data_IF_314357880646
#
_entry.id   IF_314357880646
#
_cell.length_a   1.000
_cell.length_b   1.000
_cell.length_c   1.000
_cell.angle_alpha   90.00
_cell.angle_beta   90.00
_cell.angle_gamma   90.00
#
_symmetry.space_group_name_H-M   'P 1'
#
loop_
_entity.id
_entity.type
_entity.pdbx_description
1 polymer ?
#
# COMPACT_ATOMS: atom_id res chain seq x y z
N UNK A 1 -18.00 -21.55 16.13
CA UNK A 1 -16.22 -21.53 15.51
C UNK A 1 -15.07 -20.36 15.94
N UNK A 2 -14.25 -20.80 16.87
CA UNK A 2 -13.65 -20.19 17.81
C UNK A 2 -12.91 -18.54 16.44
N UNK A 3 -13.60 -17.53 16.66
CA UNK A 3 -12.75 -16.29 16.67
C UNK A 3 -11.43 -16.26 16.13
N UNK A 4 -10.35 -17.16 14.99
CA UNK A 4 -9.01 -17.44 14.97
C UNK A 4 -8.61 -16.12 14.06
N UNK A 5 -8.78 -14.95 14.08
CA UNK A 5 -8.65 -13.74 13.62
C UNK A 5 -7.66 -13.43 13.99
N UNK A 6 -6.24 -13.60 13.13
CA UNK A 6 -4.92 -13.06 13.82
C UNK A 6 -4.82 -11.43 13.14
N UNK A 7 -5.43 -10.83 14.01
CA UNK A 7 -4.72 -9.51 13.29
C UNK A 7 -3.49 -8.86 13.40
N UNK A 8 -3.25 -7.99 12.25
CA UNK A 8 -1.92 -7.22 12.22
C UNK A 8 -1.88 -6.45 13.76
N UNK A 9 -0.72 -6.57 14.68
CA UNK A 9 -0.62 -5.72 15.66
C UNK A 9 0.60 -4.55 15.45
N UNK A 10 1.06 -4.21 14.02
CA UNK A 10 1.94 -3.63 13.66
C UNK A 10 1.51 -3.03 11.90
N UNK A 11 1.61 -1.97 11.17
CA UNK A 11 1.65 -1.54 10.11
C UNK A 11 2.13 -2.70 9.40
N UNK A 12 1.51 -3.70 8.23
CA UNK A 12 2.73 -4.45 7.16
C UNK A 12 3.55 -3.52 6.69
N UNK A 13 4.27 -4.39 5.76
CA UNK A 13 5.79 -3.77 5.27
C UNK A 13 6.17 -4.94 4.52
N UNK A 14 6.36 -4.46 3.22
CA UNK A 14 6.39 -5.16 2.24
C UNK A 14 7.10 -4.23 1.14
N UNK A 15 6.89 -5.46 -0.91
CA UNK A 15 7.21 -4.52 -1.29
C UNK A 15 5.90 -5.19 -2.65
N UNK A 16 5.49 -4.09 -3.22
CA UNK A 16 4.35 -3.98 -4.01
C UNK A 16 4.86 -3.81 -6.11
N UNK A 17 4.72 -4.78 -6.82
CA UNK A 17 4.88 -5.07 -7.94
C UNK A 17 4.54 -4.09 -8.75
N UNK A 18 3.42 -2.80 -8.34
CA UNK A 18 2.64 -2.15 -9.32
C UNK A 18 3.23 -0.90 -9.79
N UNK A 19 4.53 -0.13 -8.74
CA UNK A 19 4.71 0.73 -9.96
C UNK A 19 6.13 0.82 -10.72
N UNK A 20 6.29 0.14 -10.53
CA UNK A 20 7.40 -0.87 -11.12
C UNK A 20 7.11 -1.62 -12.34
N UNK A 21 6.15 -2.59 -12.21
CA UNK A 21 5.54 -3.25 -13.62
C UNK A 21 4.64 -3.15 -13.97
N UNK A 22 3.78 -1.99 -13.62
CA UNK A 22 1.70 -1.98 -13.59
C UNK A 22 1.41 -3.66 -13.66
N UNK A 23 0.84 -4.47 -14.73
CA UNK A 23 0.09 -5.46 -14.45
C UNK A 23 0.72 -6.21 -15.57
N UNK A 24 2.13 -5.95 -15.79
CA UNK A 24 2.87 -7.04 -16.16
C UNK A 24 4.05 -7.72 -15.80
N UNK A 25 3.89 -7.93 -14.70
CA UNK A 25 5.05 -8.90 -13.61
C UNK A 25 5.35 -10.16 -13.70
N UNK A 26 5.77 -10.64 -14.45
CA UNK A 26 6.10 -12.21 -14.74
C UNK A 26 6.85 -12.91 -13.83
N UNK A 27 7.10 -14.05 -13.87
CA UNK A 27 7.94 -15.11 -12.97
C UNK A 27 9.91 -14.85 -13.04
N UNK A 28 10.15 -14.10 -13.79
CA UNK A 28 11.58 -13.65 -14.37
C UNK A 28 11.65 -12.67 -13.15
N UNK A 29 11.31 -11.50 -13.16
CA UNK A 29 10.81 -10.42 -12.08
C UNK A 29 10.99 -10.61 -11.06
N UNK A 30 9.61 -11.63 -10.99
CA UNK A 30 9.63 -11.75 -9.62
C UNK A 30 10.41 -13.00 -8.45
N UNK A 31 11.53 -13.66 -9.29
CA UNK A 31 12.59 -14.08 -8.70
C UNK A 31 14.15 -12.92 -8.79
N UNK A 32 13.61 -12.40 -9.82
CA UNK A 32 15.15 -11.46 -9.25
C UNK A 32 14.53 -10.25 -7.93
N UNK A 33 13.42 -10.16 -8.06
CA UNK A 33 12.69 -9.15 -7.15
C UNK A 33 13.13 -10.05 -5.64
N UNK A 34 12.09 -11.11 -5.61
CA UNK A 34 12.26 -11.82 -4.39
C UNK A 34 13.88 -11.90 -3.54
N UNK A 35 14.68 -12.39 -5.01
CA UNK A 35 16.06 -11.94 -4.02
C UNK A 35 16.61 -10.80 -3.66
N UNK A 36 16.06 -9.68 -4.34
CA UNK A 36 16.71 -8.47 -3.74
C UNK A 36 15.84 -8.22 -2.81
N UNK A 37 14.59 -8.39 -2.36
CA UNK A 37 13.80 -8.67 -1.42
C UNK A 37 14.25 -8.97 -0.30
N UNK A 38 15.08 -10.59 -0.24
CA UNK A 38 15.65 -11.07 1.06
C UNK A 38 17.02 -10.29 1.25
N UNK A 39 17.66 -9.90 0.09
CA UNK A 39 19.04 -9.11 0.96
C UNK A 39 18.85 -7.32 1.35
N UNK A 40 17.54 -6.67 1.06
CA UNK A 40 17.77 -5.10 1.01
C UNK A 40 16.53 -4.72 1.71
N UNK A 41 15.19 -5.31 1.97
CA UNK A 41 14.07 -5.26 2.79
C UNK A 41 14.05 -5.97 3.69
N UNK A 42 13.98 -7.37 3.71
CA UNK A 42 13.78 -8.47 4.81
C UNK A 42 14.18 -8.29 6.00
N UNK A 43 16.52 -7.87 6.28
CA UNK A 43 16.84 -8.03 7.12
C UNK A 43 16.00 -6.56 8.11
N UNK A 44 15.18 -5.53 7.54
CA UNK A 44 14.88 -4.29 7.88
C UNK A 44 13.08 -4.63 9.02
N UNK A 45 12.97 -5.90 8.35
CA UNK A 45 11.30 -6.36 9.10
C UNK A 45 10.89 -6.32 7.77
N UNK A 46 10.69 -6.21 6.81
CA UNK A 46 9.86 -6.05 5.51
C UNK A 46 9.77 -7.65 5.45
N UNK A 47 7.99 -7.98 5.65
CA UNK A 47 7.58 -9.66 5.08
C UNK A 47 7.03 -9.75 4.03
N UNK A 48 6.12 -8.98 4.04
CA UNK A 48 5.58 -9.54 2.67
C UNK A 48 5.90 -8.99 1.00
N UNK A 49 5.73 -10.07 0.51
CA UNK A 49 5.91 -9.88 -1.20
C UNK A 49 4.46 -9.60 -2.04
N UNK A 50 4.32 -8.97 -2.90
CA UNK A 50 3.05 -8.80 -3.26
C UNK A 50 2.99 -8.67 -5.03
N UNK A 51 2.32 -9.40 -5.24
CA UNK A 51 2.09 -9.61 -6.67
C UNK A 51 1.09 -8.30 -6.80
N UNK A 52 1.02 -7.71 -8.02
CA UNK A 52 0.00 -6.73 -8.26
C UNK A 52 -1.04 -7.19 -9.22
N UNK A 53 -2.05 -6.40 -9.77
CA UNK A 53 -2.94 -7.03 -11.01
C UNK A 53 -2.41 -7.61 -12.01
N UNK A 54 -3.14 -8.21 -12.99
CA UNK A 54 -2.88 -8.79 -14.15
C UNK A 54 -2.10 -9.85 -14.56
N UNK A 55 -2.20 -10.72 -13.18
CA UNK A 55 -1.35 -11.96 -12.78
C UNK A 55 -2.13 -13.09 -13.51
N UNK A 56 -3.29 -13.16 -14.08
CA UNK A 56 -4.66 -14.20 -14.78
C UNK A 56 -4.43 -13.20 -16.23
N UNK A 57 -4.22 -11.76 -16.80
CA UNK A 57 -5.01 -11.52 -17.76
C UNK A 57 -3.49 -12.05 -19.01
N UNK A 58 -4.19 -12.07 -19.94
CA UNK A 58 -3.17 -12.57 -21.32
C UNK A 58 -3.34 -10.78 -21.89
N UNK A 59 -2.14 -10.42 -22.61
CA UNK A 59 -1.60 -9.15 -23.08
C UNK A 59 -0.80 -9.52 -23.79
N UNK A 60 -1.47 -8.29 -25.45
CA UNK A 60 -0.90 -8.65 -26.76
C UNK A 60 0.96 -8.14 -26.55
N UNK A 61 1.73 -8.23 -26.91
CA UNK A 61 3.00 -8.40 -27.34
C UNK A 61 3.22 -7.86 -28.94
N UNK A 62 3.54 -6.72 -29.09
CA UNK A 62 3.95 -5.78 -30.17
C UNK A 62 4.84 -6.59 -30.78
N UNK A 63 5.28 -7.18 -31.85
CA UNK A 63 6.66 -7.24 -32.72
C UNK A 63 7.36 -6.29 -32.33
N UNK A 64 8.84 -6.71 -31.82
CA UNK A 64 9.61 -6.07 -31.48
C UNK A 64 9.78 -5.77 -30.03
N UNK A 65 9.09 -6.11 -29.15
CA UNK A 65 8.89 -5.35 -27.62
C UNK A 65 9.11 -7.23 -27.06
N UNK A 66 10.04 -6.55 -25.65
CA UNK A 66 9.86 -7.92 -24.64
C UNK A 66 8.73 -7.40 -24.04
N UNK A 67 7.66 -6.81 -23.36
CA UNK A 67 6.60 -6.25 -22.87
C UNK A 67 5.58 -6.06 -23.82
N UNK A 68 4.27 -6.09 -22.99
CA UNK A 68 2.91 -5.28 -23.87
C UNK A 68 2.95 -3.85 -23.12
N UNK A 69 2.74 -3.36 -24.09
CA UNK A 69 2.35 -1.87 -24.16
C UNK A 69 0.72 -1.01 -23.86
N UNK A 70 0.16 -1.69 -23.84
CA UNK A 70 -0.84 -1.28 -23.48
C UNK A 70 -1.47 -2.21 -22.54
N UNK A 71 -2.66 -1.98 -21.47
CA UNK A 71 -3.00 -2.20 -20.32
C UNK A 71 -3.89 -2.92 -20.54
N UNK A 72 -4.71 -2.98 -21.99
CA UNK A 72 -5.69 -3.95 -22.12
C UNK A 72 -5.47 -5.08 -22.50
N UNK A 73 -5.75 -5.69 -21.85
CA UNK A 73 -6.12 -7.72 -21.48
C UNK A 73 -7.16 -7.93 -22.87
N UNK A 74 -6.73 -9.16 -23.56
CA UNK A 74 -7.27 -9.50 -24.63
C UNK A 74 -8.13 -10.67 -24.37
N UNK A 75 -7.67 -11.59 -23.00
CA UNK A 75 -8.10 -12.71 -22.24
C UNK A 75 -8.25 -12.86 -20.98
N UNK A 76 -8.41 -13.42 -20.63
CA UNK A 76 -8.35 -13.99 -18.71
C UNK A 76 -8.27 -15.76 -18.41
N UNK A 77 -7.12 -15.75 -17.69
CA UNK A 77 -7.15 -17.18 -16.98
C UNK A 77 -8.39 -17.67 -16.38
N UNK A 78 -9.23 -17.99 -15.89
CA UNK A 78 -10.38 -18.95 -15.11
C UNK A 78 -10.05 -20.21 -15.47
N UNK A 79 -10.65 -20.80 -14.56
CA UNK A 79 -10.93 -22.46 -13.82
C UNK A 79 -12.11 -22.69 -14.40
N UNK A 80 -12.80 -23.91 -14.87
CA UNK A 80 -14.07 -23.93 -14.80
C UNK A 80 -15.31 -24.06 -14.02
N UNK A 81 -15.01 -22.80 -12.64
CA UNK A 81 -15.82 -22.61 -11.63
C UNK A 81 -15.70 -20.66 -11.76
N UNK A 82 -15.26 -20.53 -12.70
CA UNK A 82 -15.40 -19.15 -13.17
C UNK A 82 -14.19 -18.05 -12.30
N UNK A 83 -13.23 -18.86 -11.39
CA UNK A 83 -12.38 -18.03 -10.55
C UNK A 83 -10.64 -17.72 -11.18
N UNK A 84 -10.49 -16.91 -11.24
CA UNK A 84 -9.09 -16.11 -11.72
C UNK A 84 -8.04 -17.35 -11.30
N UNK A 85 -7.49 -17.69 -12.27
CA UNK A 85 -5.96 -18.71 -11.70
C UNK A 85 -4.63 -17.98 -12.64
N UNK A 86 -3.43 -18.26 -11.73
CA UNK A 86 -2.31 -17.35 -12.95
C UNK A 86 -2.06 -17.98 -13.90
N UNK A 87 -1.43 -16.79 -14.73
CA UNK A 87 -1.17 -17.27 -16.24
C UNK A 87 -0.27 -17.80 -16.79
N UNK A 88 0.00 -19.30 -17.24
CA UNK A 88 1.03 -19.95 -17.75
C UNK A 88 2.01 -19.51 -18.30
N UNK A 89 1.49 -18.32 -19.16
CA UNK A 89 2.41 -17.56 -20.13
C UNK A 89 3.00 -16.55 -19.30
N UNK A 90 2.74 -16.09 -17.88
CA UNK A 90 3.42 -15.22 -17.20
C UNK A 90 4.36 -15.94 -16.20
N UNK A 91 3.60 -17.30 -15.97
CA UNK A 91 4.49 -18.22 -14.86
C UNK A 91 4.84 -19.19 -15.22
N UNK A 92 5.57 -19.53 -16.56
CA UNK A 92 5.87 -20.78 -17.35
C UNK A 92 6.45 -21.77 -16.31
N UNK A 93 7.34 -21.88 -15.37
CA UNK A 93 7.37 -22.69 -14.20
C UNK A 93 6.58 -22.75 -12.74
N UNK A 94 5.58 -21.85 -12.84
CA UNK A 94 4.25 -21.84 -12.23
C UNK A 94 4.48 -20.77 -10.78
N UNK A 95 3.71 -20.02 -10.55
CA UNK A 95 3.29 -19.38 -9.47
C UNK A 95 3.50 -19.58 -8.28
N UNK A 96 3.34 -21.22 -7.88
CA UNK A 96 3.23 -21.69 -6.54
C UNK A 96 5.01 -21.58 -6.52
N UNK A 97 6.02 -21.72 -7.00
CA UNK A 97 7.49 -22.27 -7.14
C UNK A 97 7.71 -21.25 -6.32
N UNK A 98 7.04 -19.41 -6.97
CA UNK A 98 7.76 -18.75 -6.42
C UNK A 98 7.33 -18.49 -5.02
N UNK A 99 5.62 -19.18 -4.48
CA UNK A 99 5.51 -18.63 -3.19
C UNK A 99 6.00 -19.73 -2.53
N UNK A 100 6.33 -20.89 -2.96
CA UNK A 100 6.80 -21.98 -2.01
C UNK A 100 8.63 -20.91 -1.73
N UNK A 101 9.05 -20.75 -2.89
CA UNK A 101 10.80 -19.99 -2.32
C UNK A 101 10.32 -18.84 -1.59
N UNK A 102 9.18 -17.94 -1.93
CA UNK A 102 9.33 -16.93 -0.48
C UNK A 102 9.35 -17.62 0.54
N UNK A 103 8.23 -18.20 0.77
CA UNK A 103 8.30 -18.87 2.10
C UNK A 103 8.98 -19.78 2.71
N UNK A 104 10.14 -20.36 2.17
CA UNK A 104 11.74 -20.97 2.44
C UNK A 104 12.25 -19.99 3.15
N UNK A 105 12.43 -18.71 2.43
CA UNK A 105 12.94 -17.45 2.83
C UNK A 105 12.18 -16.79 4.04
N UNK A 106 11.63 -17.32 4.50
CA UNK A 106 10.66 -16.13 5.75
C UNK A 106 10.01 -15.59 4.91
N UNK A 107 9.66 -15.34 3.75
CA UNK A 107 8.68 -14.25 3.39
C UNK A 107 7.35 -14.58 3.34
N UNK A 108 6.35 -13.59 3.36
CA UNK A 108 5.13 -13.59 2.96
C UNK A 108 4.75 -13.30 1.69
N UNK A 109 3.86 -14.35 0.97
CA UNK A 109 3.24 -13.89 -0.59
C UNK A 109 2.50 -13.45 -0.65
N UNK A 110 1.87 -11.91 -1.22
CA UNK A 110 0.39 -11.24 -1.44
C UNK A 110 0.74 -11.23 -2.67
N UNK A 111 -1.26 -11.25 -3.17
CA UNK A 111 -1.75 -11.34 -4.28
C UNK A 111 -2.71 -9.83 -4.50
N UNK A 112 -2.74 -9.55 -5.34
CA UNK A 112 -4.03 -8.58 -5.92
C UNK A 112 -5.33 -9.47 -6.32
N UNK A 113 -6.11 -8.70 -6.20
CA UNK A 113 -7.80 -9.40 -6.90
C UNK A 113 -8.42 -7.86 -7.12
N UNK A 114 -9.02 -8.01 -8.43
CA UNK A 114 -10.40 -7.15 -8.67
C UNK A 114 -11.18 -7.71 -7.91
N UNK A 115 -12.31 -6.91 -7.61
CA UNK A 115 -13.84 -7.11 -6.84
C UNK A 115 -14.53 -7.37 -7.98
N UNK A 116 -15.19 -8.64 -7.50
CA UNK A 116 -16.59 -8.97 -8.09
C UNK A 116 -16.03 -10.68 -9.02
N UNK A 117 -16.61 -10.87 -10.02
CA UNK A 117 -16.50 -12.04 -10.85
C UNK A 117 -16.01 -11.92 -12.55
N UNK A 118 -15.53 -12.45 -13.10
CA UNK A 118 -14.86 -12.35 -14.53
C UNK A 118 -16.26 -12.64 -15.10
N UNK A 119 -16.06 -11.08 -15.93
CA UNK A 119 -17.46 -11.13 -17.39
C UNK A 119 -16.99 -12.61 -18.06
N UNK A 120 -15.82 -12.90 -18.60
CA UNK A 120 -15.63 -14.21 -19.11
C UNK A 120 -16.34 -15.18 -18.07
N UNK A 121 -16.25 -15.72 -16.69
CA UNK A 121 -17.16 -16.76 -16.27
C UNK A 121 -18.35 -16.56 -16.55
N UNK A 122 -19.13 -15.17 -16.45
CA UNK A 122 -20.83 -15.00 -17.01
C UNK A 122 -20.85 -15.02 -18.40
N UNK A 123 -20.46 -14.84 -19.47
CA UNK A 123 -20.22 -15.72 -20.96
C UNK A 123 -20.34 -16.59 -20.92
N UNK A 124 -19.30 -17.50 -20.03
CA UNK A 124 -19.36 -18.65 -20.03
C UNK A 124 -20.96 -19.80 -19.24
N UNK A 125 -20.98 -18.96 -18.50
CA UNK A 125 -21.98 -19.11 -17.31
C UNK A 125 -21.46 -20.56 -16.24
N UNK A 126 -20.34 -20.47 -16.00
CA UNK A 126 -19.44 -21.22 -15.36
C UNK A 126 -20.65 -21.67 -13.92
N UNK A 127 -20.07 -22.93 -13.40
CA UNK A 127 -20.86 -23.50 -11.89
C UNK A 127 -20.30 -22.17 -10.99
N UNK A 128 -20.88 -22.16 -10.29
CA UNK A 128 -20.53 -21.65 -8.86
C UNK A 128 -20.50 -22.77 -7.82
N UNK A 129 -19.02 -23.19 -7.44
CA UNK A 129 -18.45 -24.22 -7.05
C UNK A 129 -19.35 -24.51 -5.76
N UNK A 130 -19.81 -25.85 -5.36
CA UNK A 130 -20.69 -25.76 -4.35
C UNK A 130 -21.69 -25.70 -4.29
N UNK A 131 -22.10 -25.19 -5.14
CA UNK A 131 -23.93 -24.50 -5.35
C UNK A 131 -24.63 -25.72 -6.90
N UNK A 132 -25.93 -25.05 -6.81
CA UNK A 132 -26.39 -25.66 -8.11
C UNK A 132 -26.55 -23.97 -8.61
N UNK A 133 -25.81 -23.08 -8.59
CA UNK A 133 -26.09 -21.66 -9.19
C UNK A 133 -24.82 -21.33 -9.86
N UNK A 134 -25.05 -20.76 -11.20
CA UNK A 134 -23.72 -20.29 -12.16
C UNK A 134 -23.45 -18.82 -12.13
N UNK A 135 -22.33 -18.19 -12.68
CA UNK A 135 -21.73 -17.02 -12.45
C UNK A 135 -23.27 -15.76 -13.38
N UNK A 136 -23.92 -15.99 -14.20
CA UNK A 136 -24.82 -15.34 -14.73
C UNK A 136 -26.45 -15.65 -13.61
N UNK A 137 -26.38 -15.88 -12.08
CA UNK A 137 -26.91 -16.21 -11.20
C UNK A 137 -27.21 -14.83 -10.33
N UNK A 138 -25.30 -14.68 -9.89
CA UNK A 138 -24.95 -14.32 -9.12
C UNK A 138 -24.55 -12.45 -9.51
N UNK A 139 -23.86 -12.49 -10.93
CA UNK A 139 -23.48 -11.21 -11.26
C UNK A 139 -24.40 -10.27 -11.67
N UNK A 140 -24.02 -8.87 -11.02
CA UNK A 140 -24.37 -7.68 -10.95
C UNK A 140 -23.68 -7.11 -12.37
N UNK A 141 -24.14 -7.02 -13.87
CA UNK A 141 -24.08 -6.97 -14.95
C UNK A 141 -23.85 -5.08 -14.93
N UNK A 142 -24.45 -4.26 -14.30
CA UNK A 142 -24.62 -2.99 -14.45
C UNK A 142 -23.46 -2.42 -13.51
N UNK A 143 -23.42 -3.10 -12.39
CA UNK A 143 -22.11 -2.77 -11.46
C UNK A 143 -20.51 -3.16 -12.04
N UNK A 144 -19.80 -2.26 -12.55
CA UNK A 144 -18.34 -2.11 -13.01
C UNK A 144 -17.39 -0.91 -12.37
N UNK A 145 -16.81 -1.69 -12.56
CA UNK A 145 -14.83 -0.86 -12.50
C UNK A 145 -15.08 0.10 -13.82
N UNK A 146 -14.90 1.50 -13.61
CA UNK A 146 -14.83 2.38 -14.28
C UNK A 146 -13.13 2.75 -14.92
N UNK A 147 -12.21 1.62 -14.70
CA UNK A 147 -10.91 1.73 -14.79
C UNK A 147 -10.19 0.56 -15.36
N UNK A 148 -11.37 -0.17 -15.01
CA UNK A 148 -11.22 -2.02 -15.56
C UNK A 148 -11.90 -2.65 -16.42
N UNK A 149 -11.83 -3.29 -16.89
CA UNK A 149 -13.18 -4.15 -17.66
C UNK A 149 -12.97 -5.87 -17.28
N UNK A 150 -12.45 -6.12 -16.45
CA UNK A 150 -12.28 -7.68 -16.33
C UNK A 150 -13.54 -8.34 -15.87
N UNK A 151 -14.17 -7.23 -14.44
CA UNK A 151 -14.83 -7.99 -13.67
C UNK A 151 -16.22 -7.41 -14.02
N UNK A 152 -17.91 -8.19 -13.47
CA UNK A 152 -18.59 -7.79 -12.84
C UNK A 152 -18.67 -7.71 -11.69
N UNK A 153 -19.62 -6.77 -10.97
CA UNK A 153 -19.92 -6.73 -9.35
C UNK A 153 -20.67 -8.31 -9.06
N UNK A 154 -20.80 -8.32 -8.10
CA UNK A 154 -21.35 -9.83 -7.20
C UNK A 154 -22.26 -9.31 -6.65
N UNK A 155 -23.96 -9.38 -7.08
CA UNK A 155 -24.59 -9.01 -6.48
C UNK A 155 -25.37 -10.08 -4.98
N UNK A 156 -24.74 -9.44 -3.79
CA UNK A 156 -24.25 -9.89 -2.59
C UNK A 156 -25.91 -10.32 -2.19
N UNK A 157 -27.32 -10.12 -2.56
CA UNK A 157 -29.05 -10.49 -2.49
C UNK A 157 -28.93 -11.76 -2.80
N UNK A 158 -27.68 -12.03 -3.60
CA UNK A 158 -28.06 -13.24 -4.53
C UNK A 158 -27.85 -14.84 -3.63
N UNK A 159 -28.67 -16.01 -3.75
CA UNK A 159 -28.30 -17.23 -3.33
C UNK A 159 -26.50 -17.65 -3.76
N UNK A 160 -25.67 -18.31 -3.50
CA UNK A 160 -24.19 -18.36 -4.16
C UNK A 160 -23.53 -17.17 -3.88
N UNK A 161 -24.06 -16.37 -3.94
CA UNK A 161 -22.77 -14.96 -3.56
C UNK A 161 -21.69 -15.11 -2.98
N UNK A 162 -21.99 -15.46 -1.96
CA UNK A 162 -21.27 -15.94 -0.73
C UNK A 162 -20.23 -17.48 -0.62
N UNK A 163 -20.54 -18.42 -1.58
CA UNK A 163 -20.14 -19.16 -1.74
C UNK A 163 -19.00 -19.16 -2.94
N UNK A 164 -19.14 -17.98 -4.02
CA UNK A 164 -18.33 -17.83 -5.01
C UNK A 164 -17.07 -17.45 -4.47
N UNK A 165 -17.59 -16.08 -3.26
CA UNK A 165 -16.18 -15.72 -2.82
C UNK A 165 -15.34 -16.54 -1.92
N UNK A 166 -16.25 -17.78 -1.00
CA UNK A 166 -15.56 -18.64 -0.62
C UNK A 166 -14.64 -19.49 -1.59
N UNK A 167 -15.61 -19.59 -2.38
CA UNK A 167 -14.49 -20.53 -3.65
C UNK A 167 -13.07 -19.79 -4.22
N UNK A 168 -13.28 -18.94 -3.96
CA UNK A 168 -12.24 -17.70 -5.16
C UNK A 168 -10.80 -18.15 -3.68
N UNK A 169 -11.53 -17.67 -2.57
CA UNK A 169 -10.39 -17.19 -1.15
C UNK A 169 -10.04 -18.95 -0.94
N UNK A 170 -11.13 -20.02 -1.28
CA UNK A 170 -10.22 -21.41 -0.67
C UNK A 170 -9.29 -21.58 -1.86
N UNK A 171 -9.43 -21.29 -3.09
CA UNK A 171 -8.36 -21.14 -4.31
C UNK A 171 -6.98 -20.02 -3.69
N UNK A 172 -7.45 -19.41 -3.15
CA UNK A 172 -6.09 -18.60 -2.84
C UNK A 172 -5.32 -19.29 -1.75
N UNK A 173 -5.85 -19.54 -0.56
CA UNK A 173 -5.89 -20.51 0.03
C UNK A 173 -4.54 -21.79 0.23
N UNK A 174 -5.43 -22.76 -1.27
CA UNK A 174 -4.64 -23.84 -1.75
C UNK A 174 -3.40 -23.25 -2.06
N UNK A 175 -3.46 -22.33 -3.02
CA UNK A 175 -2.06 -21.19 -3.10
C UNK A 175 -1.11 -21.02 -2.00
N UNK A 176 -1.21 -20.88 -0.94
CA UNK A 176 -0.84 -20.50 0.09
C UNK A 176 -0.29 -19.20 0.22
N UNK A 177 -1.99 -18.24 -0.18
CA UNK A 177 -1.49 -16.53 -0.20
C UNK A 177 -1.53 -16.25 1.32
N UNK A 178 -0.93 -15.28 2.22
CA UNK A 178 -0.42 -14.80 3.13
C UNK A 178 -1.47 -13.60 3.08
N UNK A 179 -1.39 -12.76 1.87
CA UNK A 179 -1.77 -11.27 1.71
C UNK A 179 -2.62 -10.97 1.07
N UNK A 180 -4.04 -10.49 0.86
CA UNK A 180 -4.68 -9.75 -0.63
C UNK A 180 -4.93 -8.61 -0.66
N UNK A 181 -4.72 -7.71 -1.77
CA UNK A 181 -5.13 -6.63 -1.48
C UNK A 181 -5.94 -6.84 -2.52
N UNK A 182 -7.12 -6.28 -2.12
CA UNK A 182 -8.29 -6.23 -3.33
C UNK A 182 -8.94 -4.99 -3.91
N UNK A 183 -8.93 -4.66 -5.27
CA UNK A 183 -9.47 -3.76 -6.05
C UNK A 183 -10.63 -3.56 -6.01
N UNK A 184 -11.30 -2.64 -6.09
CA UNK A 184 -12.39 -1.77 -6.52
C UNK A 184 -13.57 -2.04 -5.26
N UNK A 185 -12.67 -2.37 -4.25
CA UNK A 185 -13.77 -2.84 -3.15
C UNK A 185 -14.14 -1.48 -2.22
N UNK A 186 -13.68 -0.99 -2.10
CA UNK A 186 -13.39 -0.05 -0.92
C UNK A 186 -15.23 0.43 -0.94
N UNK A 187 -15.12 0.96 -1.93
CA UNK A 187 -16.93 1.41 -2.15
C UNK A 187 -17.90 0.40 -1.87
N UNK A 188 -17.38 -0.79 -1.75
CA UNK A 188 -18.55 -1.87 -1.86
C UNK A 188 -18.35 -2.77 -0.66
N UNK A 189 -18.86 -2.12 0.41
CA UNK A 189 -18.79 -2.70 1.59
C UNK A 189 -19.29 -4.36 2.07
N UNK A 190 -20.58 -4.73 1.24
CA UNK A 190 -21.07 -5.57 1.20
C UNK A 190 -20.01 -7.18 0.14
N UNK A 191 -19.27 -6.74 -0.70
CA UNK A 191 -18.22 -7.66 -1.28
C UNK A 191 -17.07 -7.14 -0.22
N UNK A 192 -16.42 -6.40 0.44
CA UNK A 192 -15.64 -6.38 1.28
C UNK A 192 -15.64 -6.98 2.39
N UNK A 193 -17.05 -7.21 2.91
CA UNK A 193 -17.37 -8.29 4.45
C UNK A 193 -17.43 -9.84 3.76
N UNK A 194 -18.09 -9.81 2.29
CA UNK A 194 -17.82 -11.29 1.93
C UNK A 194 -16.76 -11.67 1.61
N UNK A 195 -15.74 -11.02 0.89
CA UNK A 195 -13.83 -11.74 1.12
C UNK A 195 -13.46 -11.79 2.61
N UNK A 196 -13.86 -10.58 3.20
CA UNK A 196 -13.38 -11.20 4.76
C UNK A 196 -14.06 -12.08 5.33
N UNK A 197 -14.89 -12.63 5.37
CA UNK A 197 -15.85 -13.79 5.77
C UNK A 197 -15.01 -14.84 5.01
N UNK A 198 -15.07 -15.00 3.68
CA UNK A 198 -14.17 -16.10 2.99
C UNK A 198 -12.80 -16.31 3.25
N UNK A 199 -12.09 -15.28 3.62
CA UNK A 199 -10.98 -15.35 4.03
C UNK A 199 -11.21 -16.15 5.97
N UNK A 200 -11.75 -15.86 6.62
CA UNK A 200 -12.57 -16.69 8.20
C UNK A 200 -12.84 -18.13 7.73
N UNK A 201 -13.54 -18.28 6.50
CA UNK A 201 -13.72 -19.73 6.13
C UNK A 201 -12.71 -20.45 5.52
N UNK A 202 -11.45 -20.20 4.78
CA UNK A 202 -10.63 -20.94 4.35
C UNK A 202 -9.56 -21.31 5.01
N UNK A 203 -9.77 -21.53 6.51
CA UNK A 203 -8.52 -22.14 7.30
C UNK A 203 -6.96 -21.69 7.51
N UNK A 204 -7.09 -20.81 6.74
CA UNK A 204 -5.75 -19.77 6.44
C UNK A 204 -5.66 -19.09 6.65
N UNK A 205 -4.84 -18.21 7.95
CA UNK A 205 -4.80 -16.70 7.94
C UNK A 205 -3.91 -15.90 7.15
N UNK A 206 -5.09 -15.21 6.38
CA UNK A 206 -4.90 -13.79 5.26
C UNK A 206 -4.94 -12.43 5.76
N UNK A 207 -4.02 -11.55 5.30
CA UNK A 207 -4.35 -10.37 5.56
C UNK A 207 -4.59 -10.19 4.34
N UNK A 208 -6.21 -8.75 4.92
CA UNK A 208 -6.88 -8.47 4.17
C UNK A 208 -6.52 -6.90 3.70
N UNK A 209 -6.28 -5.95 2.79
CA UNK A 209 -6.25 -4.48 2.16
C UNK A 209 -7.05 -4.40 0.85
N UNK A 210 -8.20 -3.57 1.50
CA UNK A 210 -8.96 -2.70 0.64
C UNK A 210 -8.11 -1.14 -0.22
N UNK A 211 -9.23 -1.55 -1.39
CA UNK A 211 -8.30 -0.61 -2.33
C UNK A 211 -9.30 -0.73 -3.34
N UNK A 212 -9.38 0.62 -4.21
CA UNK A 212 -8.59 1.82 -4.08
C UNK A 212 -9.40 2.97 -2.98
N UNK A 213 -8.70 3.68 -2.37
CA UNK A 213 -9.47 4.86 -1.78
C UNK A 213 -9.55 5.94 -2.57
N UNK A 214 -9.57 6.99 -1.99
CA UNK A 214 -10.33 8.88 -2.70
C UNK A 214 -11.39 9.11 -1.97
N UNK A 215 -12.59 8.00 -2.67
CA UNK A 215 -13.98 8.31 -2.63
C UNK A 215 -14.32 7.39 -0.91
N UNK A 216 -13.61 6.81 -0.63
CA UNK A 216 -13.85 5.99 0.79
C UNK A 216 -14.48 6.78 2.04
N UNK A 217 -15.70 6.26 2.65
CA UNK A 217 -16.41 7.18 3.52
C UNK A 217 -16.28 5.93 5.21
N UNK A 218 -16.18 7.18 5.87
CA UNK A 218 -16.05 7.29 7.49
C UNK A 218 -17.68 5.99 7.81
N UNK A 219 -18.67 6.55 6.94
CA UNK A 219 -19.95 5.55 7.77
C UNK A 219 -19.67 4.01 7.08
N UNK A 220 -18.23 3.60 6.39
CA UNK A 220 -18.29 2.44 6.31
C UNK A 220 -17.05 1.25 6.99
N UNK A 221 -16.88 2.26 8.13
CA UNK A 221 -15.93 1.98 9.30
C UNK A 221 -15.57 0.47 9.55
N UNK A 222 -16.92 -0.17 9.68
CA UNK A 222 -17.50 -1.00 10.55
C UNK A 222 -17.15 -2.51 9.44
N UNK A 223 -17.26 -2.05 7.81
CA UNK A 223 -17.17 -3.57 7.36
C UNK A 223 -15.27 -2.94 6.96
N UNK A 224 -14.72 -1.71 6.55
CA UNK A 224 -13.32 -1.86 6.54
C UNK A 224 -12.80 -2.36 7.92
N UNK A 225 -13.44 -2.13 8.54
CA UNK A 225 -12.52 -3.46 10.05
C UNK A 225 -12.79 -4.76 9.87
N UNK A 226 -13.32 -5.10 9.06
CA UNK A 226 -13.58 -6.34 8.89
C UNK A 226 -11.89 -7.12 7.77
N UNK A 227 -11.57 -6.39 7.00
CA UNK A 227 -10.47 -6.09 6.74
C UNK A 227 -9.33 -5.71 7.56
N UNK A 228 -7.73 -5.72 7.08
CA UNK A 228 -6.58 -5.04 7.84
C UNK A 228 -6.29 -3.46 7.89
N UNK A 229 -6.62 -3.59 6.35
CA UNK A 229 -6.14 -2.13 5.95
C UNK A 229 -7.25 -1.46 5.09
N UNK A 230 -7.26 -0.45 4.90
CA UNK A 230 -8.14 0.46 3.76
C UNK A 230 -7.32 1.57 3.14
N UNK A 231 -6.84 1.16 2.16
CA UNK A 231 -6.34 2.43 1.31
C UNK A 231 -7.29 3.99 1.28
N UNK A 232 -7.03 5.33 2.07
CA UNK A 232 -7.59 6.54 1.99
C UNK A 232 -6.94 7.21 1.17
N UNK A 233 -6.14 7.45 -0.01
CA UNK A 233 -5.82 7.89 -1.03
C UNK A 233 -6.29 7.44 -2.42
N UNK A 234 -6.57 8.59 -3.57
CA UNK A 234 -6.84 7.67 -4.77
C UNK A 234 -5.28 6.97 -4.66
N UNK A 235 -4.22 6.83 -5.65
CA UNK A 235 -2.99 6.20 -6.36
C UNK A 235 -2.03 7.50 -6.09
N UNK A 236 -0.79 7.28 -5.41
CA UNK A 236 -0.36 8.52 -4.90
C UNK A 236 1.50 7.44 -5.78
N UNK A 237 1.82 8.84 -6.28
CA UNK A 237 2.88 8.71 -7.35
C UNK A 237 3.91 9.81 -6.85
N UNK A 238 5.14 9.51 -7.64
CA UNK A 238 6.26 10.50 -7.50
C UNK A 238 5.77 11.79 -7.43
N UNK A 239 4.61 12.53 -7.28
CA UNK A 239 4.06 14.06 -7.83
C UNK A 239 3.83 14.90 -6.63
N UNK A 240 4.81 15.95 -6.00
CA UNK A 240 4.43 16.97 -5.44
C UNK A 240 2.91 16.84 -4.84
N UNK A 241 2.40 17.28 -5.86
CA UNK A 241 0.65 16.92 -5.93
C UNK A 241 0.12 15.93 -4.99
N UNK A 242 0.55 14.90 -5.05
CA UNK A 242 0.51 13.74 -4.15
C UNK A 242 0.90 13.41 -2.51
N UNK A 243 1.52 14.39 -1.84
CA UNK A 243 1.89 14.98 -0.48
C UNK A 243 0.74 15.35 -0.62
N UNK A 244 0.33 16.71 -1.07
CA UNK A 244 -0.67 17.40 -0.91
C UNK A 244 -2.03 16.68 -0.52
N UNK A 245 -2.70 15.46 -1.09
CA UNK A 245 -3.27 14.77 -0.99
C UNK A 245 -3.49 13.58 0.28
N UNK A 246 -2.19 13.15 0.57
CA UNK A 246 -1.78 12.27 1.50
C UNK A 246 -2.06 13.51 2.91
N UNK A 247 -1.58 14.67 3.20
CA UNK A 247 -1.81 15.35 4.15
C UNK A 247 -2.89 15.64 5.05
N UNK A 248 -4.31 15.96 3.51
CA UNK A 248 -5.54 16.06 3.86
C UNK A 248 -6.21 14.68 4.25
N UNK A 249 -5.70 13.81 3.62
CA UNK A 249 -6.68 12.39 3.77
C UNK A 249 -5.97 11.98 5.48
N UNK A 250 -4.81 12.13 5.55
CA UNK A 250 -4.18 11.79 6.82
C UNK A 250 -5.19 12.42 7.62
N UNK A 251 -5.06 13.74 7.74
CA UNK A 251 -5.81 14.57 8.55
C UNK A 251 -7.18 14.38 8.85
N UNK A 252 -7.85 13.88 7.77
CA UNK A 252 -9.24 13.49 7.72
C UNK A 252 -9.35 12.08 8.40
N UNK A 253 -8.54 11.27 8.50
CA UNK A 253 -8.79 9.70 8.83
C UNK A 253 -8.09 9.31 10.02
N UNK A 254 -7.14 10.30 10.80
CA UNK A 254 -6.14 10.41 12.14
C UNK A 254 -7.09 9.79 13.09
N UNK A 255 -8.20 9.76 13.22
CA UNK A 255 -8.78 9.33 14.73
C UNK A 255 -9.31 7.48 14.15
N UNK A 256 -9.45 7.53 12.87
CA UNK A 256 -9.98 5.81 12.39
C UNK A 256 -9.21 4.79 12.35
N UNK A 257 -8.00 4.64 12.88
CA UNK A 257 -7.08 3.74 13.29
C UNK A 257 -7.83 2.91 14.19
N UNK A 258 -7.76 1.60 14.66
CA UNK A 258 -7.88 1.08 15.46
C UNK A 258 -6.87 -0.41 15.43
N UNK A 259 -6.86 -0.98 16.67
CA UNK A 259 -5.83 -2.28 17.03
C UNK A 259 -6.66 -3.49 16.16
N UNK A 260 -5.23 -3.65 14.97
CA UNK A 260 -5.73 -4.82 13.97
C UNK A 260 -5.92 -3.69 12.69
N UNK A 261 -6.32 -2.33 12.51
CA UNK A 261 -6.56 -2.10 11.27
C UNK A 261 -5.79 -0.62 11.27
N UNK A 262 -5.36 -0.95 10.23
CA UNK A 262 -3.99 0.87 9.80
C UNK A 262 -5.24 1.29 8.33
N UNK A 263 -4.82 2.51 8.39
CA UNK A 263 -5.13 3.18 7.65
C UNK A 263 -4.08 3.70 6.27
N UNK A 264 -4.27 3.42 4.98
CA UNK A 264 -3.19 3.08 3.97
C UNK A 264 -2.74 4.58 3.12
N UNK A 265 -1.77 5.13 3.01
CA UNK A 265 -1.82 6.23 2.38
C UNK A 265 -0.80 5.94 1.23
N UNK A 266 -0.75 4.60 1.01
CA UNK A 266 -0.13 4.10 -0.35
C UNK A 266 0.93 3.69 -0.53
N UNK A 267 1.57 3.07 -1.70
CA UNK A 267 2.66 2.49 -1.65
C UNK A 267 3.93 3.42 -1.70
N UNK A 268 4.88 3.07 -1.67
CA UNK A 268 6.74 3.97 -1.79
C UNK A 268 7.22 3.87 -2.98
N UNK A 269 6.11 5.27 -3.97
CA UNK A 269 6.73 5.42 -5.49
C UNK A 269 8.40 6.04 -5.67
N UNK A 270 9.48 4.95 -4.46
CA UNK A 270 10.91 5.23 -4.74
C UNK A 270 11.29 4.44 -5.72
N UNK A 271 13.37 5.05 -5.87
CA UNK A 271 13.29 3.96 -6.80
C UNK A 271 13.08 4.18 -8.12
N UNK A 272 13.33 3.18 -9.30
CA UNK A 272 13.03 2.66 -10.59
C UNK A 272 11.33 2.36 -10.54
N UNK A 273 10.80 3.22 -11.57
CA UNK A 273 9.52 3.10 -11.66
C UNK A 273 8.75 2.75 -13.07
N UNK A 274 7.80 2.27 -13.65
CA UNK A 274 7.21 1.80 -14.81
C UNK A 274 8.39 1.15 -15.67
N UNK A 275 9.20 0.17 -15.35
CA UNK A 275 10.64 -0.28 -15.82
C UNK A 275 10.17 -0.86 -17.18
N UNK A 276 8.97 -1.52 -17.54
CA UNK A 276 8.21 -2.26 -18.72
C UNK A 276 7.71 -1.24 -19.73
N UNK A 277 7.75 0.02 -19.12
CA UNK A 277 6.74 1.43 -20.13
C UNK A 277 8.16 1.29 -20.71
N UNK A 278 7.47 2.30 -22.40
CA UNK A 278 8.54 2.87 -22.71
C UNK A 278 9.24 4.36 -22.58
N UNK A 279 10.34 4.63 -22.71
CA UNK A 279 11.08 5.49 -22.01
C UNK A 279 10.58 6.97 -22.14
N UNK A 280 9.71 6.92 -23.04
CA UNK A 280 9.01 8.59 -23.44
C UNK A 280 7.82 8.13 -24.68
N UNK A 281 6.69 9.19 -24.68
CA UNK A 281 5.52 8.89 -25.28
C UNK A 281 4.72 10.43 -25.11
N UNK A 282 3.62 10.53 -25.89
CA UNK A 282 2.56 11.34 -25.58
C UNK A 282 1.95 10.98 -24.56
N UNK A 283 0.94 12.04 -23.85
CA UNK A 283 -0.08 12.32 -23.06
C UNK A 283 -1.64 11.10 -23.60
N UNK A 284 -1.71 10.52 -24.97
CA UNK A 284 -2.42 9.56 -25.47
C UNK A 284 -1.87 8.20 -25.21
N UNK A 285 -0.26 7.97 -25.35
CA UNK A 285 0.54 6.98 -25.72
C UNK A 285 0.19 6.40 -23.73
N UNK A 286 0.71 7.56 -23.26
CA UNK A 286 0.47 7.00 -21.70
C UNK A 286 -1.29 6.01 -20.87
N UNK A 287 -2.15 6.85 -21.62
CA UNK A 287 -3.50 6.85 -21.31
C UNK A 287 -3.55 4.96 -21.73
N UNK A 288 -2.87 4.63 -22.70
CA UNK A 288 -2.65 3.02 -22.67
C UNK A 288 -1.99 2.15 -21.61
N UNK A 289 -0.93 2.56 -21.10
CA UNK A 289 -0.08 1.98 -20.17
C UNK A 289 -0.71 1.83 -18.91
N UNK A 290 0.04 0.81 -17.97
CA UNK A 290 -0.60 0.40 -16.79
C UNK A 290 0.37 0.99 -15.71
N UNK A 291 -0.52 1.83 -14.84
CA UNK A 291 0.36 2.79 -13.78
C UNK A 291 -0.06 4.59 -14.40
N UNK A 292 1.44 4.95 -14.19
CA UNK A 292 1.30 6.25 -14.24
C UNK A 292 3.01 6.97 -15.13
N UNK A 293 2.59 7.68 -15.98
CA UNK A 293 3.88 7.66 -17.02
C UNK A 293 4.80 6.73 -17.66
N UNK A 294 6.18 7.47 -17.34
CA UNK A 294 6.58 6.09 -18.99
C UNK A 294 7.57 5.61 -17.78
N UNK A 295 8.92 4.81 -18.22
CA UNK A 295 9.65 4.42 -17.48
C UNK A 295 10.81 5.45 -16.68
N UNK A 296 11.20 5.69 -15.71
CA UNK A 296 11.83 6.45 -15.24
C UNK A 296 12.56 6.47 -13.60
N UNK A 297 13.25 7.17 -13.15
CA UNK A 297 13.46 6.96 -11.80
C UNK A 297 12.46 7.56 -10.87
N UNK A 298 12.40 7.49 -9.83
CA UNK A 298 11.28 8.77 -9.02
C UNK A 298 11.44 10.30 -8.73
N UNK A 299 10.82 10.96 -9.32
CA UNK A 299 10.68 12.33 -9.26
C UNK A 299 10.78 13.49 -8.23
N UNK A 300 10.50 12.72 -7.15
CA UNK A 300 10.79 13.43 -6.13
C UNK A 300 11.92 13.82 -5.38
N UNK A 301 11.81 15.42 -4.94
CA UNK A 301 13.41 15.47 -4.45
C UNK A 301 13.60 15.02 -3.39
N UNK A 302 14.96 15.31 -2.77
CA UNK A 302 15.15 14.26 -1.44
C UNK A 302 14.52 15.54 -0.39
N UNK A 303 14.16 16.27 -0.30
CA UNK A 303 13.05 16.49 0.66
C UNK A 303 11.96 16.22 0.67
N UNK A 304 11.56 15.64 -0.46
CA UNK A 304 9.88 15.61 -0.52
C UNK A 304 10.11 13.85 -0.37
N UNK A 305 10.84 13.35 -0.67
CA UNK A 305 10.75 11.82 -0.58
C UNK A 305 10.88 12.01 1.33
N UNK A 306 11.69 12.68 1.97
CA UNK A 306 11.76 12.63 3.26
C UNK A 306 10.59 13.26 4.05
N UNK A 307 9.39 13.99 3.34
CA UNK A 307 8.21 14.34 3.76
C UNK A 307 7.98 13.60 3.35
N UNK A 308 7.39 12.31 2.57
CA UNK A 308 6.81 11.92 2.01
C UNK A 308 6.54 10.18 3.34
N UNK A 309 8.17 9.86 3.28
CA UNK A 309 8.11 8.68 4.13
C UNK A 309 8.26 8.91 5.32
N UNK A 310 8.67 10.25 6.44
CA UNK A 310 8.37 10.89 7.37
C UNK A 310 6.76 10.73 7.91
N UNK A 311 5.81 10.99 6.51
CA UNK A 311 4.41 11.34 6.34
C UNK A 311 3.92 9.81 7.09
N UNK A 312 4.44 8.75 6.15
CA UNK A 312 3.94 7.30 6.63
C UNK A 312 4.14 6.61 7.91
N UNK A 313 5.76 6.99 8.41
CA UNK A 313 5.91 6.88 9.42
C UNK A 313 5.13 7.40 10.73
N UNK A 314 4.72 8.53 10.91
CA UNK A 314 3.89 8.97 11.78
C UNK A 314 2.69 8.51 11.73
N UNK A 315 1.95 8.55 10.36
CA UNK A 315 0.62 7.61 10.10
C UNK A 315 0.38 6.52 10.74
N UNK A 316 1.75 5.61 10.94
CA UNK A 316 1.45 4.90 10.81
C UNK A 316 0.75 3.53 9.98
N UNK A 317 1.19 4.05 8.68
CA UNK A 317 1.03 3.68 7.33
C UNK A 317 1.16 2.69 7.21
N UNK A 318 1.10 1.63 6.87
CA UNK A 318 1.81 0.47 5.98
C UNK A 318 2.84 1.00 4.95
N UNK A 319 3.69 0.31 4.68
CA UNK A 319 5.31 0.29 4.00
C UNK A 319 5.64 -0.55 2.86
N UNK A 320 4.85 -0.24 2.25
CA UNK A 320 5.17 -1.22 0.61
C UNK A 320 6.29 -0.32 -0.66
N UNK A 321 7.30 -0.99 -0.74
CA UNK A 321 7.85 -0.66 -1.68
C UNK A 321 7.41 -0.68 -2.78
N UNK A 322 7.36 0.18 -3.99
CA UNK A 322 6.17 0.26 -5.20
C UNK A 322 7.81 0.23 -6.38
N UNK A 323 8.75 0.32 -6.17
CA UNK A 323 9.86 0.18 -7.49
C UNK A 323 10.82 -1.14 -7.04
N UNK A 324 11.39 -1.31 -8.47
CA UNK A 324 12.09 -2.44 -8.93
C UNK A 324 13.28 -2.48 -7.85
N UNK A 325 13.26 -3.57 -7.07
CA UNK A 325 14.23 -3.81 -6.06
C UNK A 325 15.79 -4.19 -6.94
N UNK A 326 15.73 -4.34 -8.11
CA UNK A 326 17.12 -5.45 -8.61
C UNK A 326 17.50 -4.17 -9.35
N UNK A 327 16.66 -2.70 -10.04
CA UNK A 327 17.73 -1.54 -10.23
C UNK A 327 17.35 -0.43 -9.82
N UNK A 328 16.66 -0.16 -8.94
CA UNK A 328 16.49 0.75 -7.80
C UNK A 328 18.09 1.02 -6.89
N UNK A 329 18.61 2.32 -7.25
CA UNK A 329 19.55 3.11 -6.17
C UNK A 329 19.01 2.40 -4.23
N UNK A 330 20.55 2.09 -4.12
CA UNK A 330 20.70 2.20 -2.54
C UNK A 330 20.26 3.22 -1.93
N UNK A 331 20.27 4.47 -2.27
CA UNK A 331 19.67 5.71 -1.47
C UNK A 331 18.34 5.72 -1.61
N UNK A 332 17.58 5.46 -2.59
CA UNK A 332 16.47 5.66 -2.50
C UNK A 332 15.76 4.40 -1.52
N UNK A 333 16.23 3.36 -1.51
CA UNK A 333 15.82 2.14 -0.31
C UNK A 333 16.36 2.37 1.12
N UNK A 334 16.96 3.23 0.60
CA UNK A 334 17.65 3.20 2.24
C UNK A 334 16.96 4.37 3.10
N UNK A 335 16.03 5.20 2.86
CA UNK A 335 14.83 6.04 3.07
C UNK A 335 13.66 5.14 3.55
N UNK A 336 13.43 4.17 2.92
CA UNK A 336 12.35 3.40 3.32
C UNK A 336 12.88 2.48 4.71
N UNK A 337 14.17 2.03 4.37
CA UNK A 337 14.76 0.97 5.32
C UNK A 337 15.20 2.05 6.60
N UNK A 338 15.01 3.30 6.75
CA UNK A 338 15.86 3.65 7.67
C UNK A 338 15.16 3.41 9.20
N UNK A 339 15.83 3.36 10.72
CA UNK A 339 15.75 2.52 11.52
C UNK A 339 14.74 3.85 12.04
N UNK A 340 14.99 4.92 12.51
CA UNK A 340 13.60 5.94 13.02
C UNK A 340 12.47 5.89 12.35
N UNK A 341 12.46 5.88 10.85
CA UNK A 341 11.21 5.93 9.70
C UNK A 341 10.19 4.43 10.53
N UNK A 342 11.10 3.27 10.73
CA UNK A 342 10.29 2.40 10.74
C UNK A 342 10.17 2.43 12.19
N UNK A 343 10.88 2.64 13.59
CA UNK A 343 10.76 2.37 14.49
C UNK A 343 9.45 3.57 15.38
N UNK A 344 9.11 4.64 14.29
CA UNK A 344 8.34 5.44 14.24
C UNK A 344 6.94 4.69 13.68
N UNK A 345 6.89 4.32 12.95
CA UNK A 345 5.87 3.51 12.24
C UNK A 345 5.40 2.40 12.88
N UNK A 346 6.23 1.24 13.11
CA UNK A 346 6.01 0.11 13.73
C UNK A 346 5.76 0.42 14.93
N UNK A 347 5.59 1.68 15.28
CA UNK A 347 4.76 2.17 17.27
C UNK A 347 3.50 1.73 16.68
N UNK A 348 3.22 1.93 15.72
CA UNK A 348 1.81 1.72 15.30
C UNK A 348 0.47 2.43 16.03
N UNK A 349 0.90 3.91 16.61
CA UNK A 349 0.15 4.90 16.85
C UNK A 349 -0.02 5.98 15.73
N UNK A 350 -0.78 6.34 15.39
CA UNK A 350 -1.36 7.46 14.23
C UNK A 350 -1.12 8.58 14.74
N UNK A 351 -0.12 9.57 14.17
CA UNK A 351 0.17 10.77 14.66
C UNK A 351 -1.23 11.91 14.33
N UNK A 352 -1.03 12.78 15.07
CA UNK A 352 -2.13 13.70 15.09
C UNK A 352 -1.38 14.96 14.74
N UNK A 353 -2.25 15.92 13.42
CA UNK A 353 -2.32 17.51 13.30
C UNK A 353 -2.19 18.03 14.74
N UNK A 354 -1.52 18.92 15.30
CA UNK A 354 -1.46 19.70 16.09
C UNK A 354 -0.88 21.14 16.23
N UNK A 355 -0.87 21.15 14.97
CA UNK A 355 -0.81 22.83 14.20
C UNK A 355 -1.00 22.80 13.05
N UNK A 356 -1.57 23.77 12.18
CA UNK A 356 -1.34 24.61 11.52
C UNK A 356 -1.80 25.58 10.87
N UNK A 357 -0.87 26.21 9.98
CA UNK A 357 -0.59 27.75 9.67
C UNK A 357 0.29 28.23 8.97
N UNK A 358 0.08 28.97 8.09
CA UNK A 358 0.62 29.74 6.89
C UNK A 358 1.29 28.56 6.11
N UNK A 359 1.49 27.17 5.76
CA UNK A 359 1.58 26.28 5.12
C UNK A 359 2.70 25.68 5.96
N UNK A 360 3.21 25.64 7.43
CA UNK A 360 3.71 24.87 8.65
C UNK A 360 2.27 23.97 8.80
N UNK A 361 2.45 22.81 8.99
CA UNK A 361 1.65 21.77 9.23
C UNK A 361 2.53 20.69 10.34
N UNK A 362 2.36 20.59 11.48
CA UNK A 362 3.33 20.11 12.66
C UNK A 362 2.52 18.80 13.20
N UNK A 363 3.07 17.79 13.00
CA UNK A 363 2.28 16.27 13.36
C UNK A 363 3.37 15.61 14.47
N UNK A 364 1.92 14.73 15.35
CA UNK A 364 3.06 14.06 16.57
C UNK A 364 2.07 13.01 17.37
N UNK A 365 3.52 12.09 16.96
CA UNK A 365 2.74 10.81 17.38
C UNK A 365 3.58 10.25 19.13
N UNK A 366 2.99 10.08 20.31
CA UNK A 366 3.68 9.63 21.14
C UNK A 366 4.47 7.77 20.69
N UNK A 367 5.42 7.81 22.02
CA UNK A 367 5.76 6.19 21.55
C UNK A 367 4.88 5.51 22.63
N UNK A 368 4.45 4.50 22.28
CA UNK A 368 3.43 3.22 22.52
C UNK A 368 3.93 3.24 23.86
N UNK A 369 2.70 3.17 25.27
CA UNK A 369 2.96 2.96 26.51
C UNK A 369 4.30 4.11 26.99
N UNK A 370 4.85 4.86 26.04
CA UNK A 370 5.77 6.23 26.70
C UNK A 370 5.30 7.54 26.09
N UNK A 371 4.10 7.68 27.08
CA UNK A 371 3.37 9.08 26.74
C UNK A 371 4.62 10.72 26.54
N UNK A 372 5.45 9.95 27.22
CA UNK A 372 6.83 11.38 27.08
C UNK A 372 7.77 10.94 26.17
N UNK A 373 7.68 10.16 25.56
CA UNK A 373 8.73 9.81 24.36
C UNK A 373 7.57 9.82 22.97
N UNK A 374 8.28 10.40 22.25
CA UNK A 374 7.86 9.93 20.90
C UNK A 374 8.23 10.86 19.32
N UNK A 375 7.56 11.08 18.49
CA UNK A 375 8.28 11.99 17.37
C UNK A 375 7.58 13.20 16.84
N UNK A 376 8.27 13.97 15.96
CA UNK A 376 7.21 15.36 15.58
C UNK A 376 8.16 15.56 14.50
N UNK A 377 6.83 15.94 13.60
CA UNK A 377 7.44 16.39 12.05
C UNK A 377 6.82 17.75 11.86
N UNK A 378 7.59 18.44 11.48
CA UNK A 378 7.48 20.27 11.41
C UNK A 378 7.90 20.46 9.75
N UNK A 379 7.15 19.82 8.95
CA UNK A 379 6.80 20.17 7.35
C UNK A 379 6.47 21.62 6.60
N UNK A 380 7.28 21.72 6.30
CA UNK A 380 7.23 22.73 4.88
C UNK A 380 5.83 22.58 4.17
N UNK A 381 4.76 22.96 3.64
CA UNK A 381 3.91 22.94 2.73
C UNK A 381 4.43 23.68 1.23
N UNK A 382 5.63 25.00 1.80
CA UNK A 382 5.02 25.95 0.51
C UNK A 382 5.40 25.70 -0.66
N UNK A 383 5.92 24.64 -0.84
CA UNK A 383 6.75 24.20 -2.64
C UNK A 383 8.09 25.10 -3.24
N UNK A 384 7.55 26.28 -3.15
CA UNK A 384 9.05 26.97 -3.15
C UNK A 384 9.64 28.13 -2.41
N UNK A 385 9.43 28.33 -1.40
CA UNK A 385 10.12 28.98 -0.33
C UNK A 385 10.16 28.09 1.55
N UNK A 386 11.57 28.42 1.59
CA UNK A 386 12.11 27.78 2.83
C UNK A 386 12.12 28.75 3.68
N UNK A 387 11.01 27.81 4.90
CA UNK A 387 10.60 28.80 5.89
C UNK A 387 11.12 28.55 7.50
N UNK A 388 10.94 29.60 8.41
CA UNK A 388 11.92 29.50 9.25
C UNK A 388 11.18 30.08 10.64
N UNK A 389 10.54 29.25 11.49
CA UNK A 389 9.68 29.55 12.52
C UNK A 389 10.76 28.86 13.80
N UNK A 390 10.08 29.66 15.23
CA UNK A 390 10.38 29.65 16.81
C UNK A 390 9.12 29.51 16.51
N UNK A 391 8.85 28.24 17.87
CA UNK A 391 8.21 27.24 18.49
C UNK A 391 8.46 27.48 19.71
N UNK A 392 7.56 27.45 20.63
CA UNK A 392 7.10 27.17 22.62
C UNK A 392 7.22 25.76 22.55
N UNK A 393 7.29 25.39 23.24
CA UNK A 393 7.18 23.89 23.86
C UNK A 393 5.50 23.76 23.46
N UNK A 394 4.72 24.44 24.05
CA UNK A 394 3.43 24.11 23.52
C UNK A 394 3.02 23.95 22.40
N UNK A 395 3.63 24.78 21.20
CA UNK A 395 3.61 24.65 19.85
C UNK A 395 3.32 22.95 19.29
N UNK A 396 4.58 22.33 20.07
CA UNK A 396 4.94 21.06 19.58
C UNK A 396 4.10 20.35 20.74
N UNK A 397 3.32 20.61 21.15
CA UNK A 397 2.55 19.50 22.37
C UNK A 397 3.63 19.49 23.20
N UNK A 398 4.72 19.67 23.91
CA UNK A 398 5.58 19.25 24.68
C UNK A 398 5.08 20.05 26.38
N UNK A 399 5.52 19.53 26.90
CA UNK A 399 5.04 20.35 28.88
C UNK A 399 6.28 20.94 28.96
N UNK A 400 6.36 22.14 28.90
CA UNK A 400 6.87 23.05 29.39
C UNK A 400 8.35 22.80 30.64
N UNK A 401 9.07 23.02 30.75
CA UNK A 401 10.30 22.47 31.50
C UNK A 401 11.34 21.00 31.33
N UNK A 402 10.11 20.41 30.72
CA UNK A 402 10.33 18.64 30.66
C UNK A 402 11.39 17.95 29.92
N UNK A 403 11.51 18.98 28.63
CA UNK A 403 12.37 18.53 27.61
C UNK A 403 14.04 19.22 27.19
N UNK A 404 14.90 18.99 27.79
CA UNK A 404 16.42 19.84 27.70
C UNK A 404 16.76 19.70 26.59
N UNK A 405 16.75 19.02 25.57
CA UNK A 405 16.98 18.13 24.40
C UNK A 405 16.33 17.07 23.51
N UNK A 406 16.11 17.89 22.19
CA UNK A 406 15.22 17.11 21.35
C UNK A 406 16.54 16.32 19.87
N UNK A 407 16.11 15.44 19.55
CA UNK A 407 17.41 14.87 18.36
C UNK A 407 16.54 15.29 16.81
N UNK A 408 16.95 15.73 15.80
CA UNK A 408 16.63 15.99 14.84
C UNK A 408 17.70 14.59 13.77
N UNK A 409 16.13 13.89 13.71
CA UNK A 409 16.51 12.30 12.71
C UNK A 409 17.61 12.55 11.36
N UNK A 410 16.70 13.68 10.32
CA UNK A 410 17.63 13.02 9.25
C UNK A 410 18.92 14.11 9.48
N UNK A 411 19.10 15.47 9.92
CA UNK A 411 20.10 15.82 10.34
C UNK A 411 21.29 15.42 11.46
N UNK A 412 20.97 14.16 12.00
CA UNK A 412 21.82 13.41 13.04
C UNK A 412 22.39 14.43 13.89
N UNK A 413 21.76 15.19 14.91
CA UNK A 413 22.50 15.91 15.57
C UNK A 413 21.31 16.51 16.74
N UNK A 414 21.87 16.41 17.89
CA UNK A 414 20.99 17.04 18.94
C UNK A 414 20.70 18.12 19.24
N UNK A 415 19.52 18.72 19.38
CA UNK A 415 19.56 20.18 19.67
C UNK A 415 18.55 21.06 20.77
N UNK A 416 19.70 21.47 21.10
CA UNK A 416 19.27 22.24 22.94
C UNK A 416 17.59 23.06 22.82
N UNK A 417 17.53 22.37 23.86
CA UNK A 417 15.86 22.70 24.23
C UNK A 417 15.29 23.52 25.58
N UNK A 418 16.87 23.88 26.02
CA UNK A 418 17.00 24.08 27.70
C UNK A 418 15.63 24.96 28.37
N UNK A 419 15.51 26.42 27.46
CA UNK A 419 15.14 27.67 27.09
C UNK A 419 13.48 26.99 26.74
N UNK A 420 12.81 25.85 26.44
CA UNK A 420 11.87 25.58 25.45
C UNK A 420 11.35 25.80 24.17
N UNK A 421 12.36 26.00 23.46
CA UNK A 421 12.34 27.18 22.18
C UNK A 421 12.93 26.35 20.98
N UNK A 422 12.31 26.54 20.05
CA UNK A 422 13.02 25.86 18.63
C UNK A 422 13.03 26.39 17.81
N UNK A 423 14.11 27.06 16.91
CA UNK A 423 14.31 27.85 16.06
C UNK A 423 14.89 26.68 14.70
N UNK A 424 13.68 26.71 13.71
CA UNK A 424 14.41 25.88 12.88
C UNK A 424 14.19 26.68 11.42
N UNK A 425 14.44 25.79 10.54
CA UNK A 425 14.69 26.58 8.69
C UNK A 425 14.70 25.41 8.41
N UNK A 426 13.56 25.25 7.57
CA UNK A 426 12.74 24.05 7.19
C UNK A 426 12.58 24.26 5.38
N UNK A 427 13.45 23.72 4.47
CA UNK A 427 13.61 23.83 3.05
C UNK A 427 12.17 23.83 2.48
N UNK A 428 11.68 23.63 1.19
CA UNK A 428 10.20 23.89 0.52
C UNK A 428 9.92 22.54 0.58
N UNK A 429 9.20 22.13 0.92
CA UNK A 429 8.53 20.48 0.58
C UNK A 429 8.81 19.47 1.39
N UNK A 430 10.18 20.18 2.65
CA UNK A 430 10.63 19.68 3.48
C UNK A 430 9.79 18.92 4.89
N UNK A 431 10.95 18.63 5.63
CA UNK A 431 10.38 17.96 6.92
C UNK A 431 11.73 17.82 7.94
N UNK A 432 11.40 18.79 9.37
CA UNK A 432 12.47 18.51 10.64
C UNK A 432 11.31 17.51 11.54
N UNK A 433 11.92 16.19 11.30
CA UNK A 433 11.73 15.29 12.00
C UNK A 433 12.93 14.77 13.17
N UNK A 434 11.75 14.90 14.27
CA UNK A 434 12.42 15.45 15.55
C UNK A 434 11.96 14.11 16.33
N UNK A 435 12.52 13.55 17.49
CA UNK A 435 12.42 12.81 18.50
C UNK A 435 12.84 13.38 19.55
N UNK A 436 11.77 13.36 20.67
CA UNK A 436 11.68 13.61 22.32
C UNK A 436 11.11 12.66 22.78
N UNK A 437 12.30 12.83 24.44
CA UNK A 437 12.15 11.73 25.49
C UNK A 437 13.39 11.51 25.66
N UNK A 438 13.36 10.01 25.83
CA UNK A 438 14.92 9.47 25.79
C UNK A 438 15.50 9.19 24.56
N UNK A 439 16.75 9.85 24.45
CA UNK A 439 17.10 9.94 23.43
C UNK A 439 18.68 8.91 23.39
N UNK A 440 19.02 8.40 24.48
CA UNK A 440 20.39 7.52 24.89
C UNK A 440 20.75 6.99 23.52
N UNK A 441 19.39 6.31 22.69
CA UNK A 441 20.28 5.00 22.31
C UNK A 441 19.82 5.08 20.54
N UNK A 442 19.58 6.43 20.37
CA UNK A 442 19.61 7.19 18.89
C UNK A 442 21.18 7.51 18.03
#
# INVERSE_FOLDING_TARGET
MKNNRHFVSKPPMGWNSFDCYGIFANERVLLENLAAFEKKLKPHGYEYFVLDAGWYSHFPIPQGHEFPVIKKSVDNEIDKWGRVIPNPRLFPGGLDKIIRLAHSKGIKFGIHIMRGIPRKAVELDTPVKGTNFTARDIADIYDICPWNEVMYGVDMSKKGSQEYYNSMIALLAKMEIDFIKADDIAYFPAEAEAVAKAIRHSGRSMLLSLSPGNFVSRLNLASYRMADMVRITGDVWDDRKDLDKCFERWEMWQDCRKKGFFIDLDMIPFGNLQVYAMESGSEGDEALLAGRGFRRKCQLTGSQKRTFITMRALAASPLFFGGDLVSSDEADISMAVHPEIIKCNQNAITGKQIYYQCYTDIRKTPEKNHKNNGWIGIFNRHGNLARTFTYQAGDLGLAKGKYKTLYDIWNKRKIDFSDNRLTVKVPPDDVCFLRYGDITHI
#
